data_IF_724295127516
#
_entry.id   IF_724295127516
#
_cell.length_a   1.000
_cell.length_b   1.000
_cell.length_c   1.000
_cell.angle_alpha   90.00
_cell.angle_beta   90.00
_cell.angle_gamma   90.00
#
_symmetry.space_group_name_H-M   'P 1'
#
loop_
_entity.id
_entity.type
_entity.pdbx_description
1 polymer ?
#
# COMPACT_ATOMS: atom_id res chain seq x y z
N UNK A 1 1.59 11.87 -22.03
CA UNK A 1 2.20 11.24 -21.13
C UNK A 1 2.70 11.13 -20.07
N UNK A 2 2.37 12.45 -19.19
CA UNK A 2 2.71 12.80 -17.70
C UNK A 2 1.87 12.36 -16.81
N UNK A 3 0.99 11.83 -17.39
CA UNK A 3 -0.41 11.57 -16.25
C UNK A 3 -0.26 10.42 -15.41
N UNK A 4 0.51 8.97 -16.09
CA UNK A 4 -0.09 8.20 -14.72
C UNK A 4 1.36 7.80 -13.89
N UNK A 5 2.39 8.45 -14.14
CA UNK A 5 3.31 8.62 -13.35
C UNK A 5 2.78 9.26 -12.30
N UNK A 6 1.68 10.99 -12.50
CA UNK A 6 1.69 11.55 -11.56
C UNK A 6 0.41 10.88 -10.55
N UNK A 7 -0.09 9.59 -10.61
CA UNK A 7 -0.97 8.77 -9.82
C UNK A 7 -0.65 8.55 -8.68
N UNK A 8 0.84 7.67 -9.14
CA UNK A 8 1.62 7.08 -8.13
C UNK A 8 2.71 7.84 -7.07
N UNK A 9 2.72 9.14 -7.77
CA UNK A 9 3.50 10.73 -6.76
C UNK A 9 2.22 10.74 -6.19
N UNK A 10 1.32 10.96 -6.47
CA UNK A 10 -0.08 11.14 -6.09
C UNK A 10 -0.28 10.24 -4.60
N UNK A 11 -0.61 8.88 -4.87
CA UNK A 11 -0.84 7.67 -3.62
C UNK A 11 0.38 7.72 -2.65
N UNK A 12 1.34 7.82 -3.09
CA UNK A 12 2.84 8.13 -2.20
C UNK A 12 2.37 9.24 -1.16
N UNK A 13 2.36 10.24 -2.00
CA UNK A 13 1.98 11.58 -0.85
C UNK A 13 0.61 11.20 -0.15
N UNK A 14 -0.35 10.30 -0.36
CA UNK A 14 -1.40 10.30 0.11
C UNK A 14 -1.33 9.42 1.24
N UNK A 15 -0.44 8.03 0.92
CA UNK A 15 0.21 6.87 1.77
C UNK A 15 0.62 7.96 3.20
N UNK A 16 1.56 8.87 3.31
CA UNK A 16 2.09 9.29 4.46
C UNK A 16 0.79 10.54 5.43
N UNK A 17 0.03 10.56 5.29
CA UNK A 17 -0.91 11.37 5.66
C UNK A 17 -2.15 10.22 6.21
N UNK A 18 -2.33 8.94 5.85
CA UNK A 18 -2.93 8.04 6.30
C UNK A 18 -2.98 7.94 7.89
N UNK A 19 -4.24 7.71 8.55
CA UNK A 19 -4.21 7.28 10.16
C UNK A 19 -4.89 6.38 10.16
N UNK A 20 -5.59 5.92 11.64
CA UNK A 20 -6.80 5.05 11.59
C UNK A 20 -7.39 6.24 12.54
N UNK A 21 -8.80 6.35 12.63
CA UNK A 21 -9.48 7.27 13.05
C UNK A 21 -8.86 6.87 14.74
N UNK A 22 -9.33 8.33 15.66
CA UNK A 22 -9.18 8.09 17.34
C UNK A 22 -9.95 7.02 17.58
N UNK A 23 -9.45 6.12 18.66
CA UNK A 23 -10.06 5.08 19.31
C UNK A 23 -10.42 3.87 18.36
N UNK A 24 -10.13 3.99 17.40
CA UNK A 24 -10.56 2.47 16.19
C UNK A 24 -9.77 1.32 16.87
N UNK A 25 -10.89 0.41 17.30
CA UNK A 25 -10.70 -0.79 17.72
C UNK A 25 -9.94 -1.64 16.67
N UNK A 26 -9.08 -3.24 17.26
CA UNK A 26 -8.24 -3.82 16.32
C UNK A 26 -9.45 -4.04 14.91
N UNK A 27 -10.37 -4.89 15.02
CA UNK A 27 -10.90 -5.01 14.18
C UNK A 27 -10.90 -4.37 12.95
N UNK A 28 -11.18 -2.70 13.25
CA UNK A 28 -11.97 -1.19 13.02
C UNK A 28 -10.55 -1.48 11.86
N UNK A 29 -9.40 -1.39 12.46
CA UNK A 29 -7.98 -0.98 12.44
C UNK A 29 -7.91 -1.87 10.61
N UNK A 30 -8.19 -3.51 10.86
CA UNK A 30 -7.64 -4.64 10.14
C UNK A 30 -8.70 -4.50 8.92
N UNK A 31 -10.15 -3.88 9.07
CA UNK A 31 -10.64 -3.46 8.17
C UNK A 31 -10.38 -2.08 6.61
N UNK A 32 -9.87 -1.36 7.69
CA UNK A 32 -9.22 -0.13 7.38
C UNK A 32 -8.24 -0.82 6.34
N UNK A 33 -6.96 -1.10 6.74
CA UNK A 33 -6.36 -1.87 6.02
C UNK A 33 -6.39 -2.27 4.74
N UNK A 34 -8.01 -3.00 4.79
CA UNK A 34 -7.99 -3.66 3.83
C UNK A 34 -8.86 -2.78 2.77
N UNK A 35 -9.53 -2.01 3.29
CA UNK A 35 -10.47 -0.81 2.21
C UNK A 35 -9.20 -0.19 1.80
N UNK A 36 -7.77 0.20 2.54
CA UNK A 36 -7.09 1.22 1.76
C UNK A 36 -6.16 0.56 0.73
N UNK A 37 -5.94 -0.72 0.74
CA UNK A 37 -5.38 -2.10 -0.14
C UNK A 37 -6.07 -1.71 -1.70
N UNK A 38 -7.43 -2.18 -1.45
CA UNK A 38 -8.44 -2.13 -2.78
C UNK A 38 -8.39 -0.82 -3.05
N UNK A 39 -8.96 -0.01 -2.45
CA UNK A 39 -8.18 1.86 -2.79
C UNK A 39 -7.11 1.75 -3.56
N UNK A 40 -6.00 1.83 -3.42
CA UNK A 40 -4.67 1.18 -3.96
C UNK A 40 -4.51 0.61 -5.29
N UNK A 41 -5.27 -0.57 -5.32
CA UNK A 41 -5.23 -1.79 -6.15
C UNK A 41 -5.87 -1.19 -7.54
N UNK A 42 -7.46 -0.61 -7.21
CA UNK A 42 -8.03 0.04 -8.11
C UNK A 42 -7.98 1.30 -8.25
N UNK A 43 -7.23 2.18 -8.03
CA UNK A 43 -6.82 3.63 -8.26
C UNK A 43 -5.94 3.63 -9.76
N UNK A 44 -4.21 1.94 -9.34
CA UNK A 44 -3.40 1.61 -10.21
C UNK A 44 -3.95 1.01 -11.04
N UNK A 45 -5.14 0.04 -11.35
CA UNK A 45 -5.81 -0.45 -12.22
C UNK A 45 -6.35 0.37 -13.27
N UNK A 46 -6.79 1.47 -12.53
CA UNK A 46 -7.67 2.31 -13.91
C UNK A 46 -6.33 3.29 -14.21
N UNK A 47 -5.22 3.64 -13.65
CA UNK A 47 -4.15 4.55 -14.57
C UNK A 47 -3.40 3.17 -15.32
N UNK A 48 -3.24 1.92 -15.28
CA UNK A 48 -2.29 0.99 -15.79
C UNK A 48 -2.64 -0.37 -16.19
N UNK A 49 -4.09 -0.24 -16.37
CA UNK A 49 -5.03 -1.62 -16.64
C UNK A 49 -3.94 -2.74 -17.66
N UNK A 50 -3.69 -2.30 -18.71
CA UNK A 50 -2.45 -3.18 -19.42
C UNK A 50 -1.07 -3.70 -18.80
N UNK A 51 -0.96 -2.76 -18.00
CA UNK A 51 0.58 -2.96 -17.24
C UNK A 51 0.09 -3.90 -15.64
N UNK A 52 -1.10 -3.83 -15.61
CA UNK A 52 -1.42 -4.84 -14.31
C UNK A 52 -1.18 -5.81 -13.81
N UNK A 53 -0.60 -5.91 -12.73
CA UNK A 53 -0.01 -7.13 -12.50
C UNK A 53 -1.19 -8.66 -11.85
N UNK A 54 -0.87 -9.60 -11.95
CA UNK A 54 -1.75 -10.90 -11.78
C UNK A 54 -1.95 -10.74 -10.67
N UNK A 55 -3.16 -11.32 -9.79
CA UNK A 55 -3.58 -12.07 -8.83
C UNK A 55 -2.18 -12.05 -7.55
N UNK A 56 -1.85 -13.13 -8.11
CA UNK A 56 -0.30 -14.39 -7.60
C UNK A 56 0.98 -13.11 -7.10
N UNK A 57 1.07 -12.15 -8.34
CA UNK A 57 2.01 -10.78 -7.77
C UNK A 57 1.64 -10.36 -7.10
N UNK A 58 0.08 -9.63 -6.65
CA UNK A 58 -0.82 -8.51 -6.36
C UNK A 58 0.26 -9.38 -4.50
N UNK A 59 -0.38 -10.77 -4.65
CA UNK A 59 -0.09 -11.09 -3.55
C UNK A 59 1.44 -11.01 -3.06
N UNK A 60 2.13 -11.55 -3.69
CA UNK A 60 3.55 -11.43 -3.67
C UNK A 60 3.85 -9.56 -3.05
N UNK A 61 3.53 -8.78 -3.69
CA UNK A 61 4.10 -7.66 -3.45
C UNK A 61 3.50 -6.82 -2.05
N UNK A 62 2.15 -7.35 -1.83
CA UNK A 62 0.99 -7.12 -0.92
C UNK A 62 2.03 -7.95 0.66
N UNK A 63 2.49 -9.31 0.35
CA UNK A 63 3.20 -9.99 1.73
C UNK A 63 4.86 -9.46 1.97
N UNK A 64 5.48 -9.00 0.44
CA UNK A 64 6.69 -7.97 0.60
C UNK A 64 6.11 -6.85 1.50
N UNK A 65 5.23 -5.95 0.92
CA UNK A 65 5.02 -5.00 2.14
C UNK A 65 4.79 -5.28 3.71
N UNK A 66 3.73 -6.11 3.73
CA UNK A 66 3.70 -6.28 5.19
C UNK A 66 4.92 -6.87 5.89
N UNK A 67 5.60 -7.99 5.16
CA UNK A 67 7.27 -8.20 5.95
C UNK A 67 7.75 -6.93 5.75
N UNK A 68 8.04 -5.98 5.60
CA UNK A 68 8.90 -4.94 5.36
C UNK A 68 8.63 -4.00 6.73
N UNK A 69 6.78 -3.64 6.79
CA UNK A 69 6.38 -3.06 7.60
C UNK A 69 6.38 -3.39 9.25
N UNK A 70 6.26 -4.52 8.89
CA UNK A 70 6.46 -5.52 10.32
C UNK A 70 7.81 -5.68 11.04
N UNK A 71 8.69 -5.76 10.38
CA UNK A 71 10.19 -5.46 10.35
C UNK A 71 10.28 -3.96 11.33
N UNK A 72 9.59 -3.21 10.83
CA UNK A 72 10.01 -1.30 11.39
C UNK A 72 9.36 -1.91 12.51
N UNK A 73 8.73 -2.47 12.95
CA UNK A 73 7.50 -2.47 14.32
C UNK A 73 7.43 -3.63 15.56
N UNK A 74 8.58 -4.04 14.90
CA UNK A 74 8.72 -5.73 15.74
C UNK A 74 9.51 -5.50 17.05
N UNK A 75 10.07 -4.14 17.54
CA UNK A 75 10.42 -3.86 18.96
C UNK A 75 9.29 -3.37 19.89
N UNK A 76 7.87 -3.57 19.14
CA UNK A 76 6.54 -2.75 19.81
C UNK A 76 6.20 -3.98 20.28
N UNK A 77 5.15 -3.79 21.35
CA UNK A 77 4.14 -5.00 21.94
C UNK A 77 3.39 -5.48 20.78
N UNK A 78 3.07 -6.50 20.63
CA UNK A 78 1.61 -6.73 19.75
C UNK A 78 0.17 -6.05 19.47
N UNK A 79 -0.43 -5.55 20.73
CA UNK A 79 -0.94 -4.69 21.14
C UNK A 79 -0.97 -3.48 20.18
N UNK A 80 0.18 -2.94 20.59
CA UNK A 80 0.64 -1.58 19.46
C UNK A 80 1.40 -1.76 18.44
N UNK A 81 1.65 -2.76 17.53
CA UNK A 81 1.86 -2.54 16.35
C UNK A 81 1.23 -2.43 15.15
N UNK A 82 -0.15 -2.51 15.78
CA UNK A 82 -1.35 -1.97 14.16
C UNK A 82 -1.54 -0.26 14.78
N UNK A 83 -0.28 0.38 14.34
CA UNK A 83 -0.70 1.99 14.46
C UNK A 83 -0.88 2.84 13.43
N UNK A 84 -0.81 4.23 13.51
CA UNK A 84 -1.04 5.13 12.07
C UNK A 84 0.22 4.58 11.26
N UNK A 85 1.63 4.47 12.35
CA UNK A 85 2.70 4.48 11.51
C UNK A 85 3.43 3.73 10.57
N UNK A 86 2.64 2.32 11.19
CA UNK A 86 2.64 0.77 10.27
C UNK A 86 1.83 1.60 9.23
N UNK A 87 0.73 1.82 9.35
CA UNK A 87 -0.43 1.59 8.29
C UNK A 87 0.43 3.30 6.82
N UNK A 88 0.89 3.60 7.85
CA UNK A 88 1.94 4.39 6.59
C UNK A 88 2.91 3.87 5.75
N UNK A 89 3.62 2.93 6.54
CA UNK A 89 4.37 2.28 6.00
C UNK A 89 3.96 1.47 5.16
N UNK A 90 2.84 0.67 5.57
CA UNK A 90 2.57 -0.68 5.03
C UNK A 90 2.02 0.07 3.46
N UNK A 91 1.26 0.74 3.67
CA UNK A 91 0.71 1.63 2.05
C UNK A 91 1.66 2.15 1.41
N UNK A 92 2.50 3.21 1.79
CA UNK A 92 3.86 3.73 0.87
C UNK A 92 4.18 2.83 0.75
N UNK A 93 5.07 1.35 1.30
CA UNK A 93 5.77 0.31 0.77
C UNK A 93 4.95 -0.33 -0.39
N UNK A 94 3.62 -0.47 -0.06
CA UNK A 94 2.90 -1.36 -1.20
C UNK A 94 2.76 0.05 -2.54
N UNK A 95 2.44 0.97 -2.01
CA UNK A 95 2.64 1.22 -3.70
C UNK A 95 3.76 1.64 -4.00
N UNK A 96 5.04 1.79 -3.68
CA UNK A 96 6.39 2.08 -4.32
C UNK A 96 6.42 0.73 -4.60
N UNK A 97 6.11 -0.72 -4.41
CA UNK A 97 6.17 -2.00 -5.09
C UNK A 97 5.77 -2.10 -6.35
N UNK A 98 4.11 -1.84 -5.87
CA UNK A 98 3.06 -1.91 -7.31
C UNK A 98 3.52 -1.27 -8.16
N UNK A 99 3.94 0.52 -7.84
CA UNK A 99 4.24 1.40 -8.79
C UNK A 99 5.44 1.14 -9.83
N UNK A 100 6.50 0.70 -9.13
CA UNK A 100 7.61 0.16 -9.95
C UNK A 100 7.25 -0.70 -11.07
N UNK A 101 6.63 -2.05 -10.46
CA UNK A 101 6.75 -2.98 -11.44
C UNK A 101 5.39 -2.62 -12.95
N UNK A 102 4.36 -1.70 -12.33
CA UNK A 102 3.41 -1.13 -13.95
C UNK A 102 4.17 0.09 -14.45
N UNK A 103 5.07 0.26 -14.17
CA UNK A 103 6.36 1.47 -14.85
C UNK A 103 7.42 0.75 -15.50
N UNK A 104 7.71 -0.38 -15.26
CA UNK A 104 8.90 -1.09 -15.43
C UNK A 104 8.35 -2.22 -16.43
N UNK A 105 7.13 -2.71 -16.48
CA UNK A 105 6.59 -3.42 -17.72
C UNK A 105 6.06 -2.37 -19.21
N UNK A 106 5.63 -1.33 -18.81
CA UNK A 106 5.70 0.09 -19.90
C UNK A 106 7.03 0.65 -21.03
N UNK A 107 8.12 -0.23 -20.02
CA UNK A 107 9.69 0.47 -20.75
C UNK A 107 9.59 -0.93 -21.65
N UNK A 108 8.98 -2.06 -21.49
CA UNK A 108 9.44 -3.03 -22.14
C UNK A 108 8.01 -3.30 -23.20
#
# INVERSE_FOLDING_TARGET
MNGDCDVINRLLNETMHMDFPFLAGEDKKKRIVEDKKIYIEDTIKEAFAEMYPEKLELNKLWNEALDYAGSKFDSLPVSKRLNGFYLQELMHRYVELLGNVVTENKEN
#
